data_IF_138752052620
#
_entry.id   IF_138752052620
#
_cell.length_a   1.000
_cell.length_b   1.000
_cell.length_c   1.000
_cell.angle_alpha   90.00
_cell.angle_beta   90.00
_cell.angle_gamma   90.00
#
_symmetry.space_group_name_H-M   'P 1'
#
loop_
_entity.id
_entity.type
_entity.pdbx_description
1 polymer ?
#
# COMPACT_ATOMS: atom_id res chain seq x y z
N UNK A 1 2.83 -15.08 4.24
CA UNK A 1 2.55 -13.58 3.44
C UNK A 1 1.02 -13.64 3.92
N UNK A 2 1.42 -11.86 4.36
CA UNK A 2 -0.14 -11.09 4.40
C UNK A 2 -1.45 -11.46 3.49
N UNK A 3 -1.29 -11.30 2.10
CA UNK A 3 -2.09 -10.98 1.14
C UNK A 3 -2.25 -12.23 -0.04
N UNK A 4 -1.92 -13.57 1.19
CA UNK A 4 -1.91 -15.12 -0.24
C UNK A 4 -3.37 -15.70 0.10
N UNK A 5 -4.65 -14.69 0.86
CA UNK A 5 -6.02 -15.29 0.55
C UNK A 5 -6.40 -14.08 0.33
N UNK A 6 -6.34 -13.06 -0.78
CA UNK A 6 -6.75 -11.76 -1.18
C UNK A 6 -8.33 -10.98 -0.82
N UNK A 7 -9.11 -12.38 -0.26
CA UNK A 7 -10.68 -12.22 0.48
C UNK A 7 -10.64 -12.30 1.60
N UNK A 8 -9.42 -12.38 2.27
CA UNK A 8 -9.12 -12.08 4.14
C UNK A 8 -9.84 -10.97 4.08
N UNK A 9 -9.55 -9.57 3.53
CA UNK A 9 -9.60 -8.20 4.36
C UNK A 9 -10.76 -8.11 3.70
N UNK A 10 -12.09 -8.56 2.75
CA UNK A 10 -13.24 -8.85 2.23
C UNK A 10 -14.18 -8.20 3.44
N UNK A 11 -15.00 -7.13 2.83
CA UNK A 11 -15.87 -6.33 3.71
C UNK A 11 -15.53 -5.74 4.85
N UNK A 12 -14.25 -5.33 5.45
CA UNK A 12 -13.42 -4.25 6.13
C UNK A 12 -13.81 -2.75 5.51
N UNK A 13 -13.63 -1.94 5.50
CA UNK A 13 -13.46 -0.45 5.53
C UNK A 13 -12.32 0.01 5.93
N UNK A 14 -12.11 1.13 4.69
CA UNK A 14 -10.87 2.04 4.58
C UNK A 14 -11.11 2.97 6.00
N UNK A 15 -10.89 3.29 7.13
CA UNK A 15 -11.16 4.16 7.70
C UNK A 15 -10.37 5.46 7.79
N UNK A 16 -9.27 5.24 7.45
CA UNK A 16 -7.82 7.05 7.37
C UNK A 16 -7.00 5.96 6.05
N UNK A 17 -6.26 6.97 5.30
CA UNK A 17 -4.84 6.40 4.96
C UNK A 17 -3.61 7.55 5.43
N UNK A 18 -2.55 7.30 5.43
CA UNK A 18 -2.03 7.98 6.49
C UNK A 18 -1.01 7.79 5.82
N UNK A 19 -0.34 9.06 4.64
CA UNK A 19 1.08 9.14 4.11
C UNK A 19 1.70 9.82 4.63
N UNK A 20 3.48 9.50 5.00
CA UNK A 20 4.21 9.86 5.57
C UNK A 20 5.27 9.76 4.42
N UNK A 21 6.89 10.03 4.99
CA UNK A 21 7.87 10.25 4.10
C UNK A 21 8.49 8.79 3.41
N UNK A 22 7.93 7.67 4.53
CA UNK A 22 8.47 6.56 3.97
C UNK A 22 7.65 5.42 4.42
N UNK A 23 6.29 5.90 4.40
CA UNK A 23 5.58 4.67 4.47
C UNK A 23 4.21 5.28 4.32
N UNK A 24 3.26 4.35 4.05
CA UNK A 24 1.81 4.36 3.68
C UNK A 24 1.05 3.57 5.06
N UNK A 25 0.20 4.21 5.60
CA UNK A 25 -0.66 3.53 7.02
C UNK A 25 -2.06 3.24 6.18
N UNK A 26 -2.88 2.19 5.90
CA UNK A 26 -3.91 2.06 5.76
C UNK A 26 -4.37 1.39 7.04
N UNK A 27 -5.63 2.41 7.60
CA UNK A 27 -6.27 1.99 8.49
C UNK A 27 -7.54 1.64 8.39
N UNK A 28 -7.67 -0.22 8.82
CA UNK A 28 -9.12 -0.86 8.21
C UNK A 28 -9.88 -0.85 9.54
N UNK A 29 -11.05 -0.77 9.28
CA UNK A 29 -12.24 -1.50 10.65
C UNK A 29 -12.71 -2.86 10.03
N UNK A 30 -12.51 -3.84 10.96
CA UNK A 30 -12.57 -4.99 10.96
C UNK A 30 -13.88 -5.67 11.54
N UNK A 31 -14.48 -6.56 11.28
CA UNK A 31 -15.39 -7.39 12.59
C UNK A 31 -14.70 -7.01 13.61
N UNK A 32 -13.32 -7.67 13.96
CA UNK A 32 -12.63 -7.88 15.25
C UNK A 32 -11.91 -6.12 15.61
N UNK A 33 -11.80 -4.98 15.23
CA UNK A 33 -11.51 -3.97 15.46
C UNK A 33 -10.94 -3.44 14.57
N UNK A 34 -10.02 -2.29 14.69
CA UNK A 34 -9.58 -1.83 13.62
C UNK A 34 -8.00 -2.12 13.55
N UNK A 35 -7.18 -2.62 12.18
CA UNK A 35 -6.25 -3.16 12.02
C UNK A 35 -6.08 -2.31 10.94
N UNK A 36 -4.39 -1.64 11.15
CA UNK A 36 -3.48 -1.19 10.50
C UNK A 36 -2.20 -1.74 9.16
N UNK A 37 -2.72 -1.50 8.19
CA UNK A 37 -1.94 -1.98 7.38
C UNK A 37 -0.60 -1.26 6.71
N UNK A 38 0.48 -1.80 7.16
CA UNK A 38 1.86 -0.52 6.52
C UNK A 38 2.56 -1.09 5.64
N UNK A 39 2.62 0.06 4.44
CA UNK A 39 3.36 -0.56 3.66
C UNK A 39 5.25 0.63 3.46
N UNK A 40 5.90 0.08 3.63
CA UNK A 40 7.22 0.01 4.35
C UNK A 40 7.69 0.68 3.08
N UNK A 41 8.50 1.93 3.10
CA UNK A 41 9.57 2.35 1.64
C UNK A 41 8.63 2.09 0.94
N UNK A 42 7.52 2.75 0.11
CA UNK A 42 6.94 3.48 -0.71
C UNK A 42 7.56 3.84 -1.75
N UNK A 43 7.30 3.47 -2.84
CA UNK A 43 8.24 4.36 -3.96
C UNK A 43 6.66 4.91 -4.89
N UNK A 44 5.84 4.25 -5.17
CA UNK A 44 4.73 4.81 -5.42
C UNK A 44 3.31 4.76 -5.11
N UNK A 45 2.13 5.30 -5.40
CA UNK A 45 0.49 5.34 -4.75
C UNK A 45 0.15 5.61 -5.59
N UNK A 46 -0.99 5.13 -6.66
CA UNK A 46 -1.91 5.22 -7.34
C UNK A 46 -3.36 5.24 -6.55
N UNK A 47 -3.68 6.49 -6.62
CA UNK A 47 -5.02 6.39 -5.95
C UNK A 47 -5.80 7.43 -6.58
N UNK A 48 -7.35 7.35 -6.32
CA UNK A 48 -8.27 8.12 -6.70
C UNK A 48 -8.92 8.68 -5.51
N UNK A 49 -9.07 9.74 -4.96
CA UNK A 49 -9.81 10.12 -3.88
C UNK A 49 -11.21 10.58 -3.74
N UNK A 50 -11.82 10.17 -4.71
CA UNK A 50 -13.23 9.62 -4.61
C UNK A 50 -14.05 8.80 -4.60
N UNK A 51 -14.49 8.28 -3.73
CA UNK A 51 -15.02 6.56 -4.09
C UNK A 51 -16.78 6.78 -3.60
N UNK A 52 -17.26 5.66 -4.56
CA UNK A 52 -18.53 5.50 -3.95
C UNK A 52 -18.59 4.67 -2.26
N UNK A 53 -17.93 4.06 -2.00
CA UNK A 53 -17.85 3.02 -0.97
C UNK A 53 -16.58 2.99 -0.78
N UNK A 54 -16.31 3.16 0.76
CA UNK A 54 -14.96 2.49 1.98
C UNK A 54 -14.54 1.12 1.85
N UNK A 55 -15.60 -0.11 1.19
CA UNK A 55 -15.65 -0.99 1.54
C UNK A 55 -14.84 -1.74 0.71
N UNK A 56 -13.89 -2.91 1.57
CA UNK A 56 -12.62 -3.39 1.02
C UNK A 56 -13.25 -4.68 0.06
N UNK A 57 -13.02 -4.95 -0.81
CA UNK A 57 -13.48 -6.26 -1.99
C UNK A 57 -12.16 -7.11 -1.42
N UNK A 58 -11.10 -6.79 -1.72
CA UNK A 58 -10.00 -7.68 -1.79
C UNK A 58 -8.45 -6.75 -1.54
N UNK A 59 -7.62 -7.41 -0.98
CA UNK A 59 -6.40 -6.95 -1.25
C UNK A 59 -5.42 -7.98 -1.59
N UNK A 60 -4.62 -7.84 -2.54
CA UNK A 60 -3.52 -8.70 -3.07
C UNK A 60 -2.05 -8.36 -3.83
N UNK A 61 -1.22 -8.73 -3.80
CA UNK A 61 0.17 -8.87 -4.72
C UNK A 61 -0.10 -8.82 -6.17
N UNK A 62 -0.37 -7.81 -7.45
CA UNK A 62 -0.21 -7.70 -8.56
C UNK A 62 1.27 -8.56 -8.81
N UNK A 63 1.07 -9.34 -9.69
CA UNK A 63 1.72 -9.34 -10.58
C UNK A 63 2.39 -9.05 -11.57
N UNK A 64 3.45 -8.86 -12.33
CA UNK A 64 3.96 -8.38 -13.53
C UNK A 64 3.57 -7.00 -13.62
N UNK A 65 3.92 -6.20 -12.44
CA UNK A 65 3.34 -4.68 -12.27
C UNK A 65 4.25 -3.73 -13.09
N UNK A 66 3.40 -3.09 -14.13
CA UNK A 66 3.57 -1.95 -15.35
C UNK A 66 4.25 -1.04 -14.04
N UNK A 67 3.53 -0.54 -13.25
CA UNK A 67 3.73 0.65 -12.55
C UNK A 67 4.74 0.38 -11.91
N UNK A 68 5.37 -0.75 -11.13
CA UNK A 68 6.70 -0.89 -10.74
C UNK A 68 7.72 -0.86 -11.45
N UNK A 69 7.53 -1.27 -12.78
CA UNK A 69 9.06 -0.65 -14.18
C UNK A 69 8.87 0.60 -13.99
N UNK A 70 7.19 1.55 -14.56
CA UNK A 70 7.36 2.68 -14.65
C UNK A 70 8.39 3.28 -13.83
N UNK A 71 7.95 3.02 -12.45
CA UNK A 71 8.79 3.63 -11.22
C UNK A 71 9.81 3.89 -10.92
N UNK A 72 10.51 2.51 -11.10
CA UNK A 72 11.88 2.29 -11.60
C UNK A 72 13.17 2.92 -12.07
N UNK A 73 11.94 2.92 -13.65
CA UNK A 73 12.85 3.62 -14.93
C UNK A 73 12.86 5.20 -14.08
N UNK A 74 11.79 5.47 -13.61
CA UNK A 74 11.69 7.06 -13.19
C UNK A 74 12.82 7.83 -12.17
N UNK A 75 13.11 6.33 -11.51
CA UNK A 75 13.82 6.57 -10.41
C UNK A 75 15.16 6.49 -10.60
N UNK A 76 15.48 5.99 -11.83
CA UNK A 76 17.00 5.44 -12.08
C UNK A 76 17.03 6.31 -12.93
N UNK A 77 16.68 7.60 -13.59
CA UNK A 77 16.81 8.63 -14.20
C UNK A 77 17.34 9.87 -13.52
N UNK A 78 16.10 10.30 -12.35
CA UNK A 78 16.48 10.90 -11.01
C UNK A 78 18.12 10.81 -10.41
N UNK A 79 18.12 9.05 -10.20
CA UNK A 79 19.17 9.07 -9.79
C UNK A 79 20.50 9.67 -10.05
N UNK A 80 20.44 9.22 -11.86
CA UNK A 80 21.19 9.73 -12.82
C UNK A 80 21.52 11.17 -12.71
N UNK A 81 20.81 11.87 -12.48
CA UNK A 81 20.63 13.57 -12.34
C UNK A 81 20.76 14.20 -11.10
N UNK A 82 20.41 13.48 -10.24
CA UNK A 82 20.45 14.12 -8.69
C UNK A 82 21.90 13.76 -7.95
N UNK A 83 21.96 12.38 -8.48
CA UNK A 83 23.11 11.94 -7.13
C UNK A 83 24.61 11.51 -8.32
N UNK A 84 24.32 12.12 -9.59
CA UNK A 84 25.88 11.92 -10.07
C UNK A 84 27.18 11.59 -9.57
N UNK A 85 27.55 11.92 -8.67
CA UNK A 85 28.89 11.72 -7.60
C UNK A 85 28.80 11.67 -6.53
N UNK A 86 27.45 11.34 -6.15
CA UNK A 86 26.66 11.30 -4.69
C UNK A 86 26.03 10.10 -4.35
N UNK A 87 25.65 9.64 -3.03
CA UNK A 87 24.60 8.88 -3.02
C UNK A 87 23.78 8.82 -3.93
N UNK A 88 23.11 7.31 -4.11
CA UNK A 88 22.25 7.14 -4.67
C UNK A 88 20.89 6.20 -3.93
N UNK A 89 19.82 6.42 -4.30
CA UNK A 89 18.65 5.23 -3.78
C UNK A 89 19.07 3.79 -4.01
N UNK A 90 18.39 3.09 -3.15
CA UNK A 90 18.79 1.62 -3.19
C UNK A 90 17.43 1.49 -4.09
N UNK A 91 17.95 1.14 -5.40
CA UNK A 91 16.64 0.26 -6.25
C UNK A 91 16.70 -1.34 -6.34
N UNK A 92 17.47 -1.75 -5.67
CA UNK A 92 17.66 -3.30 -5.52
C UNK A 92 16.98 -3.75 -4.92
N UNK A 93 16.28 -3.32 -3.81
CA UNK A 93 15.43 -3.95 -3.41
C UNK A 93 13.91 -4.71 -4.43
N UNK A 94 13.03 -6.19 -3.51
CA UNK A 94 12.01 -6.65 -4.69
C UNK A 94 11.15 -5.41 -4.51
N UNK A 95 10.54 -4.67 -5.19
CA UNK A 95 9.78 -3.84 -5.29
C UNK A 95 8.41 -4.84 -5.96
N UNK A 96 7.46 -4.50 -5.24
CA UNK A 96 5.70 -5.21 -5.26
C UNK A 96 4.74 -4.04 -5.66
N UNK A 97 3.34 -4.76 -6.10
CA UNK A 97 2.54 -3.55 -6.03
C UNK A 97 1.37 -4.10 -5.60
N UNK A 98 1.04 -3.79 -4.70
CA UNK A 98 -0.25 -4.11 -3.93
C UNK A 98 -1.25 -3.36 -4.01
N UNK A 99 -2.44 -4.06 -4.69
CA UNK A 99 -4.05 -3.28 -4.51
C UNK A 99 -5.08 -3.78 -4.00
N UNK A 100 -5.38 -2.97 -3.18
CA UNK A 100 -6.44 -2.42 -2.71
C UNK A 100 -7.84 -1.76 -3.37
N UNK A 101 -8.43 -3.29 -3.52
CA UNK A 101 -9.76 -3.07 -4.98
C UNK A 101 -11.15 -3.06 -3.65
N UNK A 102 -11.79 -2.09 -4.49
CA UNK A 102 -12.75 -1.45 -3.39
C UNK A 102 -14.18 -2.19 -3.80
N UNK A 103 -15.66 -2.36 -3.44
CA UNK A 103 -16.23 -3.29 -4.11
C UNK A 103 -17.31 -2.06 -5.10
N UNK A 104 -16.71 -0.83 -5.39
CA UNK A 104 -17.05 -0.30 -6.95
C UNK A 104 -16.35 -0.44 -7.80
N UNK A 105 -15.28 -1.03 -7.76
CA UNK A 105 -14.11 -1.15 -8.74
C UNK A 105 -12.57 -0.22 -8.58
N UNK A 106 -13.07 0.79 -7.21
CA UNK A 106 -11.92 1.94 -7.71
C UNK A 106 -10.64 1.03 -6.71
N UNK A 107 -9.71 0.63 -7.55
CA UNK A 107 -8.46 0.05 -7.19
C UNK A 107 -6.97 1.23 -6.77
N UNK A 108 -6.73 0.74 -5.03
CA UNK A 108 -5.58 2.01 -4.95
C UNK A 108 -4.50 0.19 -5.30
N UNK A 109 -3.33 1.63 -5.41
CA UNK A 109 -2.19 0.42 -5.86
C UNK A 109 -1.35 1.09 -4.97
N UNK A 110 -0.35 0.60 -4.44
CA UNK A 110 0.85 0.80 -3.67
C UNK A 110 2.26 0.28 -4.29
N UNK A 111 3.03 0.73 -4.54
CA UNK A 111 4.35 -0.04 -4.45
C UNK A 111 5.17 0.18 -3.56
N UNK A 112 5.88 -0.70 -2.69
CA UNK A 112 6.53 -0.73 -1.84
C UNK A 112 7.65 -1.96 -1.66
N UNK A 113 8.58 -2.08 -1.15
CA UNK A 113 9.27 -3.19 -0.86
C UNK A 113 8.91 -4.44 0.38
N UNK A 114 8.09 -3.93 1.80
CA UNK A 114 7.75 -4.49 2.64
C UNK A 114 6.29 -4.18 3.06
N UNK A 115 5.73 -5.05 3.76
CA UNK A 115 4.13 -4.89 4.45
C UNK A 115 4.59 -5.17 5.60
N UNK A 116 4.03 -4.85 6.38
CA UNK A 116 3.23 -5.12 8.08
C UNK A 116 2.33 -5.01 8.50
N UNK A 117 2.00 -5.75 9.47
CA UNK A 117 0.74 -5.33 10.37
C UNK A 117 0.92 -4.50 11.31
N UNK A 118 0.17 -3.59 11.59
CA UNK A 118 0.43 -2.95 12.72
C UNK A 118 -0.51 -3.68 13.79
N UNK A 119 -0.54 -2.88 15.35
CA UNK A 119 -1.31 -2.94 16.14
C UNK A 119 -2.60 -2.83 15.97
N UNK A 120 -3.52 -4.02 15.83
CA UNK A 120 -4.63 -3.93 15.92
C UNK A 120 -5.09 -3.61 17.11
N UNK A 121 -6.38 -2.84 17.20
CA UNK A 121 -7.34 -1.86 18.05
C UNK A 121 -8.70 -2.49 18.10
N UNK A 122 -9.37 -2.87 19.28
CA UNK A 122 -10.59 -3.35 19.15
C UNK A 122 -11.33 -2.47 19.48
N UNK A 123 -12.68 -2.67 18.64
CA UNK A 123 -13.71 -1.49 18.52
C UNK A 123 -14.26 -1.38 20.33
N UNK A 124 -14.02 -2.50 20.91
CA UNK A 124 -14.76 -2.40 22.28
C UNK A 124 -13.88 -2.07 23.57
N UNK A 125 -12.65 -1.29 23.32
CA UNK A 125 -11.79 -1.35 24.22
C UNK A 125 -11.05 -0.55 24.88
N UNK A 126 -12.35 0.64 25.01
CA UNK A 126 -12.49 2.16 25.07
C UNK A 126 -12.48 2.20 26.87
N UNK A 127 -13.08 1.16 27.12
CA UNK A 127 -13.22 1.40 28.80
C UNK A 127 -11.85 1.15 29.53
#
# INVERSE_FOLDING_TARGET
MIFSNKRAWHDSSIEKIIIEYNKIIVELETDSGIQDIIFENYIAFDYIGQWDENIVDAIYEENDSFLVESVLERIIAINDIKYKGGGTRNIDSDWKCYIIKLIDGVCIRIVCDNVILGKKLRCSDDE
#
